data_IF_693229172760
#
_entry.id   IF_693229172760
#
_cell.length_a   1.000
_cell.length_b   1.000
_cell.length_c   1.000
_cell.angle_alpha   90.00
_cell.angle_beta   90.00
_cell.angle_gamma   90.00
#
_symmetry.space_group_name_H-M   'P 1'
#
loop_
_entity.id
_entity.type
_entity.pdbx_description
1 polymer ?
#
# COMPACT_ATOMS: atom_id res chain seq x y z
N UNK A 1 -0.07 12.70 -9.05
CA UNK A 1 -0.79 11.85 -8.98
C UNK A 1 -2.54 12.05 -9.38
N UNK A 2 -2.96 11.71 -10.36
CA UNK A 2 -4.72 11.52 -10.64
C UNK A 2 -5.40 11.33 -9.54
N UNK A 3 -7.04 11.63 -9.23
CA UNK A 3 -7.72 11.42 -8.98
C UNK A 3 -7.98 9.63 -8.99
N UNK A 4 -7.88 8.85 -10.20
CA UNK A 4 -7.81 7.32 -10.48
C UNK A 4 -6.69 6.70 -9.31
N UNK A 5 -5.63 7.27 -9.46
CA UNK A 5 -4.30 7.12 -8.99
C UNK A 5 -4.38 6.76 -7.78
N UNK A 6 -4.79 8.05 -6.98
CA UNK A 6 -5.05 7.90 -5.47
C UNK A 6 -6.31 7.27 -5.24
N UNK A 7 -7.22 6.89 -5.45
CA UNK A 7 -8.10 6.17 -5.28
C UNK A 7 -7.33 4.49 -5.25
N UNK A 8 -7.01 4.04 -6.64
CA UNK A 8 -6.20 2.81 -6.78
C UNK A 8 -4.72 2.94 -5.61
N UNK A 9 -4.11 3.78 -5.30
CA UNK A 9 -3.05 3.65 -3.76
C UNK A 9 -4.06 3.36 -2.80
N UNK A 10 -4.54 4.45 -2.70
CA UNK A 10 -5.77 4.01 -1.18
C UNK A 10 -5.77 2.44 -1.04
N UNK A 11 -6.44 2.06 -2.18
CA UNK A 11 -7.34 0.31 -2.38
C UNK A 11 -5.83 -0.70 -1.89
N UNK A 12 -4.67 -0.20 -2.64
CA UNK A 12 -3.57 -1.15 -2.89
C UNK A 12 -2.78 -0.98 -1.62
N UNK A 13 -2.35 -0.10 -0.21
CA UNK A 13 -1.92 0.03 0.67
C UNK A 13 -2.61 -0.77 1.72
N UNK A 14 -4.02 -0.68 1.62
CA UNK A 14 -4.94 -1.20 2.25
C UNK A 14 -5.06 -2.88 2.13
N UNK A 15 -4.19 -3.60 1.06
CA UNK A 15 -3.97 -4.79 1.03
C UNK A 15 -2.90 -5.32 1.54
N UNK A 16 -1.97 -4.19 1.59
CA UNK A 16 -0.56 -4.71 2.38
C UNK A 16 -0.49 -4.19 3.50
N UNK A 17 -1.61 -3.74 3.99
CA UNK A 17 -1.63 -3.49 5.26
C UNK A 17 -2.75 -3.35 6.23
N UNK A 18 -3.98 -4.33 5.76
CA UNK A 18 -5.72 -4.07 5.53
C UNK A 18 -6.18 -3.53 7.59
N UNK A 19 -7.02 -2.93 7.60
CA UNK A 19 -7.33 -3.01 8.47
C UNK A 19 -7.86 -4.17 9.56
N UNK A 20 -7.63 -4.53 10.91
CA UNK A 20 -8.11 -5.22 11.44
C UNK A 20 -8.43 -5.24 13.02
N UNK A 21 -8.51 -5.74 14.10
CA UNK A 21 -8.44 -4.73 15.56
C UNK A 21 -7.57 -3.24 15.37
N UNK A 22 -7.03 -3.23 14.40
CA UNK A 22 -6.36 -1.72 14.50
C UNK A 22 -6.64 -1.30 13.17
N UNK A 23 -6.49 0.30 12.56
CA UNK A 23 -6.86 1.08 11.72
C UNK A 23 -5.78 0.19 10.38
N UNK A 24 -6.39 0.04 9.18
CA UNK A 24 -5.73 -0.15 8.12
C UNK A 24 -4.72 0.87 7.46
N UNK A 25 -3.95 0.53 6.54
CA UNK A 25 -2.71 1.80 6.11
C UNK A 25 -3.36 2.71 5.69
N UNK A 26 -4.05 3.21 5.30
CA UNK A 26 -4.56 4.21 4.65
C UNK A 26 -4.84 5.13 6.26
N UNK A 27 -6.15 4.52 6.73
CA UNK A 27 -6.43 5.34 8.31
C UNK A 27 -5.72 5.57 9.02
N UNK A 28 -4.14 4.78 9.28
CA UNK A 28 -3.07 4.96 9.77
C UNK A 28 -2.24 6.12 9.57
N UNK A 29 -2.30 6.84 8.59
CA UNK A 29 -1.70 7.67 7.83
C UNK A 29 -0.84 7.49 6.67
N UNK A 30 -0.85 6.11 6.29
CA UNK A 30 0.57 6.41 4.82
C UNK A 30 0.35 6.96 3.90
N UNK A 31 -1.52 7.28 3.36
CA UNK A 31 -1.15 8.40 2.21
C UNK A 31 -0.66 9.55 2.39
N UNK A 32 -0.45 10.18 3.62
CA UNK A 32 -0.48 11.90 4.00
C UNK A 32 1.07 11.37 4.40
N UNK A 33 1.47 10.15 4.46
CA UNK A 33 3.19 9.94 4.60
C UNK A 33 3.89 9.69 3.07
N UNK A 34 3.20 9.54 2.12
CA UNK A 34 3.49 9.05 0.41
C UNK A 34 3.47 10.38 0.08
N UNK A 35 2.13 11.43 0.33
CA UNK A 35 2.20 12.20 -0.48
C UNK A 35 3.38 13.18 -0.19
N UNK A 36 3.61 13.29 1.43
CA UNK A 36 5.12 14.15 1.92
C UNK A 36 6.66 13.62 0.76
N UNK A 37 6.44 12.46 0.87
CA UNK A 37 7.64 11.76 0.63
C UNK A 37 7.62 11.56 -1.12
N UNK A 38 6.57 12.18 -1.57
CA UNK A 38 6.47 11.80 -3.09
C UNK A 38 6.84 13.39 -3.44
N UNK A 39 7.27 14.87 -2.43
CA UNK A 39 7.59 15.95 -2.74
C UNK A 39 9.58 15.88 -2.14
N UNK A 40 9.85 14.84 -1.77
CA UNK A 40 10.95 14.78 -1.13
C UNK A 40 11.42 13.28 -1.81
N UNK A 41 11.96 12.81 -0.81
CA UNK A 41 13.19 11.87 -1.09
C UNK A 41 12.46 10.24 -2.21
N UNK A 42 11.12 10.77 -1.95
CA UNK A 42 10.60 9.30 -3.15
C UNK A 42 9.97 10.08 -4.23
N UNK A 43 10.32 11.26 -4.76
CA UNK A 43 10.27 12.48 -6.12
C UNK A 43 10.65 11.55 -7.30
N UNK A 44 12.07 10.81 -7.02
CA UNK A 44 12.46 10.36 -8.31
C UNK A 44 11.39 9.17 -8.34
N UNK A 45 10.87 8.59 -7.44
CA UNK A 45 9.97 7.32 -8.04
C UNK A 45 8.73 7.17 -8.11
N UNK A 46 8.18 8.88 -8.15
CA UNK A 46 6.74 9.15 -8.12
C UNK A 46 5.93 8.74 -10.01
N UNK A 47 7.37 8.37 -11.05
CA UNK A 47 6.63 8.20 -11.81
C UNK A 47 6.08 6.61 -12.10
N UNK A 48 7.40 5.75 -11.54
CA UNK A 48 7.26 4.56 -11.13
C UNK A 48 5.97 3.88 -10.64
N UNK A 49 5.93 5.08 -9.31
CA UNK A 49 4.46 4.27 -9.08
C UNK A 49 3.46 4.61 -9.64
N UNK A 50 3.56 5.96 -10.16
CA UNK A 50 2.29 6.41 -11.15
C UNK A 50 2.04 4.87 -12.26
N UNK A 51 2.89 4.76 -12.63
CA UNK A 51 3.11 3.78 -13.86
C UNK A 51 2.60 2.67 -13.56
N UNK A 52 2.93 1.72 -12.24
CA UNK A 52 2.29 1.11 -11.65
C UNK A 52 1.22 1.14 -11.15
N UNK A 53 0.48 1.88 -10.78
CA UNK A 53 -0.79 1.83 -10.14
C UNK A 53 -1.82 1.84 -11.39
N UNK A 54 -1.63 2.42 -12.66
CA UNK A 54 -2.25 3.08 -13.81
C UNK A 54 -2.33 1.51 -14.71
N UNK A 55 -1.09 0.31 -14.25
CA UNK A 55 -1.37 -0.89 -14.32
C UNK A 55 -1.69 -1.45 -13.23
N UNK A 56 -2.21 -1.58 -12.02
CA UNK A 56 -3.36 -2.44 -11.44
C UNK A 56 -4.39 -2.18 -11.80
N UNK A 57 -4.53 -0.99 -12.31
CA UNK A 57 -5.97 -0.47 -12.43
C UNK A 57 -6.50 -0.96 -13.89
N UNK A 58 -5.05 -1.32 -15.21
CA UNK A 58 -5.47 -1.80 -16.20
C UNK A 58 -5.87 -3.49 -15.72
N UNK A 59 -5.36 -4.03 -15.09
CA UNK A 59 -5.15 -5.33 -14.99
C UNK A 59 -6.31 -5.72 -13.99
N UNK A 60 -7.18 -5.03 -13.61
CA UNK A 60 -8.37 -4.92 -13.06
C UNK A 60 -9.79 -4.79 -13.79
N UNK A 61 -9.65 -3.80 -14.57
CA UNK A 61 -10.61 -3.67 -15.77
C UNK A 61 -10.66 -4.86 -16.79
N UNK A 62 -9.34 -4.91 -17.12
CA UNK A 62 -9.41 -6.62 -18.18
C UNK A 62 -10.00 -7.54 -17.15
N UNK A 63 -9.85 -7.70 -15.61
CA UNK A 63 -10.23 -9.24 -15.27
C UNK A 63 -11.42 -9.17 -14.52
N UNK A 64 -11.77 -7.99 -14.10
CA UNK A 64 -13.22 -8.01 -13.54
C UNK A 64 -14.07 -6.32 -14.50
N UNK A 65 -13.73 -6.16 -15.36
CA UNK A 65 -14.73 -4.83 -15.79
C UNK A 65 -15.13 -3.69 -14.94
N UNK A 66 -14.17 -3.22 -13.64
CA UNK A 66 -14.45 -2.68 -12.90
C UNK A 66 -12.74 -1.95 -12.55
N UNK A 67 -12.79 -0.62 -11.74
CA UNK A 67 -11.88 -0.47 -11.16
C UNK A 67 -11.22 -0.66 -9.94
N UNK A 68 -9.80 -1.15 -10.00
CA UNK A 68 -9.59 -1.87 -8.88
C UNK A 68 -10.00 -1.44 -7.04
N UNK A 69 -10.34 -0.03 -6.85
CA UNK A 69 -10.61 0.58 -5.98
C UNK A 69 -12.19 -0.04 -6.04
N UNK A 70 -13.02 -0.37 -6.25
CA UNK A 70 -14.67 -0.45 -6.56
C UNK A 70 -14.46 -2.50 -6.66
N UNK A 71 -13.28 -2.80 -6.90
CA UNK A 71 -13.36 -4.73 -6.83
C UNK A 71 -13.91 -5.11 -5.33
N UNK A 72 -14.35 -5.91 -4.90
CA UNK A 72 -14.57 -6.90 -3.59
C UNK A 72 -13.31 -7.33 -3.55
N UNK A 73 -12.69 -7.00 -1.72
CA UNK A 73 -11.50 -7.24 -1.02
C UNK A 73 -10.86 -8.72 -1.68
N UNK A 74 -11.74 -9.47 -1.89
CA UNK A 74 -11.13 -11.00 -2.65
C UNK A 74 -10.80 -10.88 -4.07
N UNK A 75 -11.13 -9.90 -5.25
CA UNK A 75 -10.79 -9.64 -6.08
C UNK A 75 -9.51 -9.05 -6.47
N UNK A 76 -9.47 -7.81 -5.30
CA UNK A 76 -8.20 -7.08 -4.56
C UNK A 76 -7.11 -7.72 -4.73
N UNK A 77 -7.14 -8.65 -3.84
CA UNK A 77 -6.27 -9.68 -3.20
C UNK A 77 -5.89 -10.87 -4.45
N UNK A 78 -6.70 -10.97 -5.23
CA UNK A 78 -6.51 -12.17 -5.90
C UNK A 78 -5.99 -11.35 -7.56
N UNK A 79 -6.60 -10.11 -7.79
CA UNK A 79 -5.49 -9.25 -8.53
C UNK A 79 -4.13 -9.41 -7.98
N UNK A 80 -3.87 -8.90 -7.41
CA UNK A 80 -2.06 -8.22 -6.48
C UNK A 80 -1.76 -9.74 -6.60
N UNK A 81 -2.02 -11.11 -6.50
CA UNK A 81 -1.43 -12.11 -6.32
C UNK A 81 -1.39 -12.44 -7.73
N UNK A 82 -1.54 -12.40 -8.74
CA UNK A 82 -1.43 -12.75 -10.09
C UNK A 82 -0.42 -11.61 -10.77
N UNK A 83 -0.58 -10.44 -10.23
CA UNK A 83 0.45 -9.53 -10.15
C UNK A 83 1.98 -10.27 -10.00
N UNK A 84 1.91 -10.38 -9.01
CA UNK A 84 3.26 -10.50 -8.00
C UNK A 84 3.78 -12.11 -8.58
N UNK A 85 3.02 -12.85 -8.71
CA UNK A 85 2.87 -14.12 -9.91
C UNK A 85 3.47 -13.65 -11.47
N UNK A 86 3.94 -12.71 -11.83
CA UNK A 86 3.67 -12.26 -12.87
C UNK A 86 2.76 -12.92 -14.15
N UNK A 87 0.95 -13.11 -13.78
CA UNK A 87 0.39 -14.04 -14.75
C UNK A 87 -0.37 -12.62 -14.73
N UNK A 88 0.10 -11.98 -15.94
CA UNK A 88 0.06 -9.80 -16.34
C UNK A 88 -1.36 -10.70 -17.34
N UNK A 89 -2.44 -9.78 -17.37
CA UNK A 89 -3.50 -9.49 -18.44
C UNK A 89 -2.45 -8.39 -19.68
N UNK A 90 -2.03 -7.52 -18.80
CA UNK A 90 -1.97 -6.17 -19.19
C UNK A 90 -0.70 -6.12 -19.25
N UNK A 91 0.03 -5.12 -20.43
CA UNK A 91 1.49 -4.35 -21.00
C UNK A 91 1.93 -3.88 -19.28
N UNK A 92 2.96 -4.32 -18.88
CA UNK A 92 3.45 -3.44 -17.57
C UNK A 92 4.79 -2.69 -18.22
N UNK A 93 4.44 -0.92 -18.55
CA UNK A 93 5.56 -0.37 -18.47
C UNK A 93 7.07 -0.52 -17.74
N UNK A 94 7.01 -0.93 -16.47
CA UNK A 94 7.73 -1.12 -15.35
C UNK A 94 7.52 -2.47 -15.23
N UNK A 95 8.46 -3.04 -14.64
CA UNK A 95 8.95 -4.51 -14.14
C UNK A 95 7.79 -4.80 -12.85
N UNK A 96 6.62 -5.74 -12.99
CA UNK A 96 6.02 -5.48 -11.79
C UNK A 96 6.42 -5.93 -10.22
N UNK A 97 7.58 -6.84 -10.01
CA UNK A 97 8.29 -7.16 -8.92
C UNK A 97 8.64 -5.90 -8.42
N UNK A 98 9.29 -4.89 -8.97
CA UNK A 98 9.56 -3.26 -8.67
C UNK A 98 8.88 -2.46 -8.11
N UNK A 99 7.93 -2.53 -8.66
CA UNK A 99 6.42 -1.76 -7.85
C UNK A 99 5.90 -2.07 -6.89
N UNK A 100 5.77 -3.83 -6.96
CA UNK A 100 5.32 -4.35 -5.41
C UNK A 100 6.27 -4.25 -4.67
N UNK A 101 7.68 -3.86 -4.59
CA UNK A 101 9.24 -3.95 -3.63
C UNK A 101 8.76 -2.41 -2.83
N UNK A 102 8.68 -1.81 -3.98
CA UNK A 102 8.21 -0.41 -3.41
C UNK A 102 7.21 0.35 -2.74
N UNK A 103 5.97 -0.49 -2.94
CA UNK A 103 4.65 -0.21 -2.48
C UNK A 103 4.45 -0.84 -1.40
N UNK A 104 5.05 -2.44 -0.52
CA UNK A 104 5.33 -2.71 0.73
C UNK A 104 6.46 -1.70 1.43
N UNK A 105 7.16 -1.65 0.68
CA UNK A 105 8.68 -0.96 1.52
C UNK A 105 8.10 0.44 2.37
N UNK A 106 7.43 1.38 1.18
CA UNK A 106 6.96 2.17 1.29
C UNK A 106 5.41 2.67 2.19
N UNK A 107 4.63 1.46 2.21
CA UNK A 107 3.47 1.35 2.95
C UNK A 107 3.55 1.04 4.19
N UNK A 108 5.05 -0.01 4.50
CA UNK A 108 5.54 -0.53 5.54
C UNK A 108 6.16 0.95 6.31
N UNK A 109 6.85 1.34 5.80
CA UNK A 109 7.53 2.49 6.02
C UNK A 109 6.62 3.76 6.86
N UNK A 110 5.19 4.00 6.12
CA UNK A 110 4.89 4.97 6.32
C UNK A 110 3.73 4.68 7.91
N UNK A 111 3.09 3.44 7.72
CA UNK A 111 2.41 2.89 8.93
C UNK A 111 3.29 2.59 10.10
N UNK A 112 4.54 2.19 10.06
CA UNK A 112 5.34 1.96 11.13
C UNK A 112 6.15 3.44 11.86
N UNK A 113 5.97 4.62 10.71
CA UNK A 113 6.83 5.72 10.82
C UNK A 113 6.32 6.32 12.14
N UNK A 114 7.23 7.20 13.26
CA UNK A 114 6.57 7.96 14.04
C UNK A 114 5.68 9.33 13.59
N UNK A 115 4.50 9.48 14.92
CA UNK A 115 3.45 10.66 14.49
C UNK A 115 3.99 11.92 13.88
N UNK A 116 5.46 12.47 14.23
CA UNK A 116 6.17 14.00 14.05
C UNK A 116 6.41 13.78 12.74
N UNK A 117 6.87 12.55 11.59
CA UNK A 117 7.10 13.12 10.25
C UNK A 117 5.41 12.19 9.67
N UNK A 118 4.36 12.05 10.10
CA UNK A 118 3.09 12.16 9.76
C UNK A 118 2.68 10.81 9.29
N UNK A 119 3.58 9.57 9.87
CA UNK A 119 2.57 8.35 9.80
C UNK A 119 2.30 8.06 11.32
N UNK A 120 1.68 6.88 11.65
CA UNK A 120 0.95 6.52 12.60
C UNK A 120 0.26 7.43 13.78
N UNK A 121 -0.49 7.97 13.09
CA UNK A 121 -1.83 8.93 14.04
C UNK A 121 -2.30 7.89 15.57
N UNK A 122 -1.97 6.83 16.15
CA UNK A 122 -1.88 6.08 16.81
C UNK A 122 -1.53 5.34 17.97
N UNK A 123 0.00 6.21 17.38
CA UNK A 123 0.93 4.94 18.80
C UNK A 123 0.11 3.90 19.24
N UNK A 124 0.41 3.14 17.94
CA UNK A 124 -0.07 1.48 18.22
C UNK A 124 1.31 0.88 18.35
N UNK A 125 2.88 1.58 18.49
CA UNK A 125 4.14 0.92 18.83
C UNK A 125 4.30 0.58 19.87
N UNK A 126 3.29 1.36 21.16
CA UNK A 126 3.32 1.20 22.97
C UNK A 126 2.18 0.30 22.94
N UNK A 127 1.12 -0.43 22.44
CA UNK A 127 0.75 -1.16 23.06
C UNK A 127 1.22 -2.78 22.49
N UNK A 128 2.13 -3.12 21.60
CA UNK A 128 2.78 -4.19 21.61
C UNK A 128 3.59 -4.93 22.42
N UNK A 129 4.26 -4.17 22.91
CA UNK A 129 4.95 -4.41 24.49
C UNK A 129 4.21 -4.69 25.39
N UNK A 130 3.49 -5.74 25.17
CA UNK A 130 3.25 -6.48 26.58
C UNK A 130 4.35 -7.36 27.33
N UNK A 131 5.03 -6.77 27.68
CA UNK A 131 5.83 -6.66 29.02
C UNK A 131 5.21 -7.23 30.26
N UNK A 132 4.91 -8.38 29.93
CA UNK A 132 4.24 -8.85 31.60
C UNK A 132 4.15 -10.18 31.58
N UNK A 133 5.51 -10.99 31.64
CA UNK A 133 5.62 -12.27 31.86
C UNK A 133 6.87 -12.39 33.07
N UNK A 134 6.92 -12.02 34.26
CA UNK A 134 7.96 -12.85 35.42
C UNK A 134 9.16 -13.09 35.02
N UNK A 135 9.96 -12.65 35.90
CA UNK A 135 11.20 -13.30 36.59
C UNK A 135 10.91 -14.58 37.02
N UNK A 136 11.60 -15.33 36.60
CA UNK A 136 11.84 -16.49 37.51
C UNK A 136 13.39 -16.37 38.28
N UNK A 137 13.06 -16.54 39.45
CA UNK A 137 13.90 -16.55 40.29
C UNK A 137 13.69 -17.25 41.58
#
# INVERSE_FOLDING_TARGET
MTDLQQQTLRAVVNRIIPPDDYPGAWDAGVGDYLTRQFEADLAPQLELYCAGLDAVEAESLTRFQSSFARLTIAEQDATLVHIEAGELLTSWPIPPARFFELLVNTTAEGYYSEPEQGGNRAAIAWAMTGFDEHVQS
#
